data_IF_747141489634
#
_entry.id   IF_747141489634
#
_cell.length_a   1.000
_cell.length_b   1.000
_cell.length_c   1.000
_cell.angle_alpha   90.00
_cell.angle_beta   90.00
_cell.angle_gamma   90.00
#
_symmetry.space_group_name_H-M   'P 1'
#
loop_
_entity.id
_entity.type
_entity.pdbx_description
1 polymer ?
#
# COMPACT_ATOMS: atom_id res chain seq x y z
N UNK A 1 -23.88 10.86 2.99
CA UNK A 1 -23.43 9.94 1.93
C UNK A 1 -23.19 8.74 2.34
N UNK A 2 -23.23 7.87 2.10
CA UNK A 2 -22.48 6.25 2.56
C UNK A 2 -21.00 6.45 2.14
N UNK A 3 -19.96 6.29 3.00
CA UNK A 3 -18.89 5.82 3.04
C UNK A 3 -18.61 5.27 1.95
N UNK A 4 -19.25 4.48 1.42
CA UNK A 4 -19.24 3.41 -0.24
C UNK A 4 -18.95 4.84 -1.08
N UNK A 5 -19.97 5.76 -0.70
CA UNK A 5 -19.84 6.43 -2.32
C UNK A 5 -19.15 7.37 -2.33
N UNK A 6 -18.69 7.80 -1.34
CA UNK A 6 -16.97 8.72 -1.00
C UNK A 6 -15.95 8.04 -1.46
N UNK A 7 -15.86 6.77 -1.02
CA UNK A 7 -14.55 5.78 -1.51
C UNK A 7 -14.91 5.64 -3.06
N UNK A 8 -15.79 5.48 -3.04
CA UNK A 8 -16.37 5.21 -4.91
C UNK A 8 -15.37 7.21 -5.55
N UNK A 9 -16.28 8.06 -5.30
CA UNK A 9 -15.55 8.86 -5.92
C UNK A 9 -14.50 9.36 -6.18
N UNK A 10 -13.46 9.06 -4.64
CA UNK A 10 -12.19 9.19 -4.45
C UNK A 10 -11.68 8.34 -5.22
N UNK A 11 -11.86 7.21 -5.33
CA UNK A 11 -11.30 6.02 -6.46
C UNK A 11 -11.22 6.75 -7.94
N UNK A 12 -12.33 7.05 -7.88
CA UNK A 12 -12.50 7.59 -9.62
C UNK A 12 -11.66 8.92 -9.75
N UNK A 13 -11.35 9.23 -8.73
CA UNK A 13 -10.08 10.75 -8.99
C UNK A 13 -9.22 10.49 -9.27
N UNK A 14 -8.40 9.58 -8.24
CA UNK A 14 -7.53 8.53 -8.33
C UNK A 14 -7.52 8.18 -10.05
N UNK A 15 -8.22 7.82 -10.43
CA UNK A 15 -8.40 7.34 -11.84
C UNK A 15 -7.73 8.29 -12.91
N UNK A 16 -8.11 9.45 -12.77
CA UNK A 16 -8.41 10.09 -13.72
C UNK A 16 -7.02 11.20 -13.50
N UNK A 17 -6.33 10.85 -12.18
CA UNK A 17 -4.43 11.24 -12.28
C UNK A 17 -3.96 10.11 -12.74
N UNK A 18 -4.53 8.94 -12.71
CA UNK A 18 -3.95 8.04 -13.29
C UNK A 18 -3.82 7.82 -15.13
N UNK A 19 -5.06 8.41 -15.31
CA UNK A 19 -5.44 9.39 -16.80
C UNK A 19 -4.47 10.36 -17.41
N UNK A 20 -4.22 11.18 -16.06
CA UNK A 20 -3.27 12.31 -16.60
C UNK A 20 -1.64 11.50 -17.04
N UNK A 21 -1.22 10.97 -15.80
CA UNK A 21 0.04 9.96 -16.50
C UNK A 21 0.33 9.57 -17.73
N UNK A 22 -1.05 8.33 -17.83
CA UNK A 22 -1.11 7.62 -19.19
C UNK A 22 -1.34 9.18 -20.46
N UNK A 23 -1.91 10.02 -20.04
CA UNK A 23 -1.85 10.77 -21.40
C UNK A 23 -1.00 11.69 -22.34
N UNK A 24 0.01 11.74 -20.51
CA UNK A 24 1.38 12.96 -20.88
C UNK A 24 2.72 11.90 -21.86
N UNK A 25 2.38 10.79 -21.46
CA UNK A 25 3.56 9.60 -22.03
C UNK A 25 2.92 9.54 -23.60
N UNK A 26 1.86 9.52 -23.72
CA UNK A 26 1.34 8.76 -24.81
C UNK A 26 1.41 10.28 -26.25
N UNK A 27 1.01 11.86 -25.52
CA UNK A 27 1.30 12.50 -26.27
C UNK A 27 2.76 12.56 -26.35
N UNK A 28 3.67 12.24 -26.09
CA UNK A 28 5.06 11.85 -26.22
C UNK A 28 6.01 13.20 -25.08
N UNK A 29 5.20 13.78 -24.62
CA UNK A 29 5.68 14.63 -23.37
C UNK A 29 7.17 14.34 -22.54
N UNK A 30 6.79 13.03 -22.17
CA UNK A 30 7.41 12.13 -21.14
C UNK A 30 7.05 10.67 -21.63
N UNK A 31 8.40 10.40 -21.40
CA UNK A 31 8.66 8.90 -21.54
C UNK A 31 8.61 8.36 -20.18
N UNK A 32 7.74 6.68 -20.67
CA UNK A 32 7.59 5.69 -19.90
C UNK A 32 8.41 5.81 -18.36
N UNK A 33 9.78 5.59 -19.17
CA UNK A 33 10.77 5.83 -17.95
C UNK A 33 11.35 6.93 -17.08
N UNK A 34 10.62 7.72 -17.61
CA UNK A 34 10.88 9.46 -16.64
C UNK A 34 9.87 9.08 -15.69
N UNK A 35 9.17 7.68 -15.57
CA UNK A 35 8.26 7.70 -13.88
C UNK A 35 9.03 6.68 -12.99
N UNK A 36 10.31 6.66 -13.55
CA UNK A 36 11.59 6.35 -12.15
C UNK A 36 11.90 7.36 -11.75
N UNK A 37 12.13 8.63 -11.98
CA UNK A 37 12.67 9.57 -11.14
C UNK A 37 11.37 9.97 -10.25
N UNK A 38 10.16 10.10 -10.84
CA UNK A 38 9.27 10.91 -9.82
C UNK A 38 8.98 9.78 -8.92
N UNK A 39 8.93 8.52 -9.21
CA UNK A 39 8.71 7.19 -8.10
C UNK A 39 9.71 7.41 -6.96
N UNK A 40 11.20 7.48 -7.76
CA UNK A 40 12.21 7.98 -6.71
C UNK A 40 11.93 9.39 -5.73
N UNK A 41 11.39 10.20 -6.11
CA UNK A 41 11.04 11.55 -5.59
C UNK A 41 9.84 11.14 -4.83
N UNK A 42 8.80 10.23 -5.03
CA UNK A 42 7.57 9.67 -3.98
C UNK A 42 8.38 8.92 -2.88
N UNK A 43 9.47 7.68 -3.32
CA UNK A 43 9.58 6.84 -2.30
C UNK A 43 10.62 7.46 -1.12
N UNK A 44 11.31 8.49 -1.76
CA UNK A 44 12.73 8.99 -0.65
C UNK A 44 12.24 10.39 -0.18
N UNK A 45 11.62 11.00 -0.96
CA UNK A 45 10.89 12.42 -0.21
C UNK A 45 9.75 12.86 0.25
N UNK A 46 8.79 12.43 -0.17
CA UNK A 46 7.09 12.65 -0.46
C UNK A 46 6.85 11.84 0.78
N UNK A 47 7.19 10.29 0.37
CA UNK A 47 6.70 9.64 2.21
C UNK A 47 7.15 9.47 3.20
N UNK A 48 8.43 9.97 3.48
CA UNK A 48 9.02 10.51 4.30
C UNK A 48 8.33 11.90 5.21
N UNK A 49 8.48 12.36 4.51
CA UNK A 49 7.30 14.10 4.79
C UNK A 49 6.21 13.55 5.37
N UNK A 50 5.21 12.77 4.67
CA UNK A 50 4.49 12.30 5.04
C UNK A 50 4.30 11.38 6.51
N UNK A 51 5.22 10.93 6.91
CA UNK A 51 5.50 9.83 7.58
C UNK A 51 5.94 10.72 9.02
N UNK A 52 6.80 11.46 8.62
CA UNK A 52 7.10 12.20 9.61
C UNK A 52 6.12 13.47 10.55
N UNK A 53 5.20 13.96 9.42
CA UNK A 53 3.81 15.22 9.43
C UNK A 53 2.78 13.94 10.30
N UNK A 54 2.44 12.75 10.08
CA UNK A 54 1.14 11.64 10.65
C UNK A 54 2.15 11.92 12.09
N UNK A 55 3.04 12.02 12.53
CA UNK A 55 3.78 11.56 13.99
C UNK A 55 3.64 12.52 14.53
N UNK A 56 3.07 14.12 14.25
CA UNK A 56 2.85 15.36 14.83
C UNK A 56 0.94 15.34 15.52
N UNK A 57 0.94 14.23 15.61
CA UNK A 57 -0.72 14.05 16.45
C UNK A 57 0.10 14.25 18.15
N UNK A 58 -1.31 14.74 18.86
CA UNK A 58 -1.10 14.44 20.52
C UNK A 58 -1.10 12.73 20.97
N UNK A 59 0.26 13.18 22.27
CA UNK A 59 0.50 11.77 22.98
C UNK A 59 -0.63 11.78 23.89
N UNK A 60 -1.81 10.51 23.71
CA UNK A 60 -2.84 10.23 24.67
C UNK A 60 -2.87 8.85 24.95
N UNK A 61 -3.36 8.42 25.84
CA UNK A 61 -3.61 7.42 26.52
C UNK A 61 -4.41 6.84 24.73
N UNK A 62 -5.05 7.31 24.40
CA UNK A 62 -6.19 6.61 23.14
C UNK A 62 -5.59 6.81 22.07
N UNK A 63 -4.65 7.31 21.95
CA UNK A 63 -3.69 6.95 20.44
C UNK A 63 -2.59 6.34 20.67
N UNK A 64 -1.80 5.77 21.96
CA UNK A 64 -0.99 4.58 22.19
C UNK A 64 -2.02 3.61 22.11
N UNK A 65 -2.77 3.71 22.83
CA UNK A 65 -4.09 2.13 22.77
C UNK A 65 -4.53 1.83 20.86
N UNK A 66 -4.62 2.81 20.03
CA UNK A 66 -4.86 2.71 18.65
C UNK A 66 -3.36 2.25 17.89
N UNK A 67 -2.57 3.00 18.79
CA UNK A 67 -1.25 2.50 17.65
C UNK A 67 -0.86 1.21 17.67
N UNK A 68 -1.15 0.55 19.28
CA UNK A 68 -1.45 -0.69 19.32
C UNK A 68 -2.03 -2.14 18.88
N UNK A 69 -3.72 -1.24 18.58
CA UNK A 69 -4.47 -1.89 17.71
C UNK A 69 -3.94 -2.43 16.47
N UNK A 70 -3.73 -1.01 15.88
CA UNK A 70 -3.20 -1.28 14.41
C UNK A 70 -2.23 -1.87 13.90
N UNK A 71 -1.20 -1.84 15.17
CA UNK A 71 0.31 -2.84 15.05
C UNK A 71 -0.61 -4.42 15.26
N UNK A 72 -1.02 -4.80 16.28
CA UNK A 72 -1.61 -6.07 16.57
C UNK A 72 -3.02 -6.71 15.09
N UNK A 73 -3.07 -5.45 14.56
CA UNK A 73 -4.05 -5.97 13.63
C UNK A 73 -3.19 -6.35 12.34
N UNK A 74 -2.48 -5.30 12.11
CA UNK A 74 -1.30 -5.49 10.83
C UNK A 74 -0.52 -6.52 11.09
N UNK A 75 0.29 -7.05 12.25
CA UNK A 75 1.03 -7.91 12.21
C UNK A 75 0.33 -9.38 11.78
N UNK A 76 -0.94 -9.36 12.58
CA UNK A 76 -2.13 -10.00 12.45
C UNK A 76 -2.34 -10.56 11.18
N UNK A 77 -2.32 -9.53 10.09
CA UNK A 77 -2.76 -9.31 9.24
C UNK A 77 -1.43 -10.49 8.12
N UNK A 78 -0.56 -9.53 8.06
CA UNK A 78 1.10 -9.98 7.56
C UNK A 78 1.35 -11.22 8.22
N UNK A 79 1.55 -12.05 8.92
CA UNK A 79 1.31 -13.31 9.34
C UNK A 79 0.96 -14.15 8.90
N UNK A 80 -0.47 -14.16 9.00
CA UNK A 80 -2.10 -14.98 8.62
C UNK A 80 -1.83 -14.86 7.24
N UNK A 81 -1.84 -13.48 6.92
CA UNK A 81 -2.15 -13.83 4.74
C UNK A 81 -0.29 -14.76 4.37
N UNK A 82 0.49 -14.21 5.17
CA UNK A 82 1.77 -14.74 4.46
C UNK A 82 1.75 -16.62 4.24
N UNK A 83 1.31 -17.18 5.27
CA UNK A 83 0.44 -18.57 5.31
C UNK A 83 -0.06 -18.69 4.33
N UNK A 84 -1.24 -18.31 4.19
CA UNK A 84 -2.49 -18.22 3.41
C UNK A 84 -1.80 -18.32 1.61
N UNK A 85 -1.19 -17.50 1.46
CA UNK A 85 -0.84 -17.23 0.55
C UNK A 85 0.93 -17.96 -0.03
N UNK A 86 1.15 -18.83 0.93
CA UNK A 86 2.19 -19.65 0.62
C UNK A 86 1.37 -20.96 0.41
N UNK A 87 0.64 -21.29 1.32
CA UNK A 87 -0.77 -22.56 0.97
C UNK A 87 -1.12 -21.97 -0.64
N UNK A 88 -1.79 -21.67 -0.53
CA UNK A 88 -1.91 -21.36 -2.35
C UNK A 88 -1.03 -21.46 -2.93
N UNK A 89 -0.04 -20.70 -3.21
CA UNK A 89 1.52 -20.82 -3.92
C UNK A 89 1.43 -22.11 -4.05
N UNK A 90 1.10 -23.10 -3.07
CA UNK A 90 1.92 -24.44 -3.30
C UNK A 90 0.66 -25.38 -4.30
N UNK A 91 -0.66 -25.09 -3.81
CA UNK A 91 -1.65 -25.37 -4.02
C UNK A 91 -1.68 -24.73 -6.06
N UNK A 92 -1.48 -23.94 -6.14
CA UNK A 92 -2.01 -23.18 -7.61
C UNK A 92 -0.78 -23.39 -8.18
N UNK A 93 0.55 -24.03 -7.88
CA UNK A 93 1.48 -23.99 -7.98
C UNK A 93 2.35 -22.30 -8.85
N UNK A 94 2.01 -21.50 -7.77
CA UNK A 94 2.33 -19.91 -8.06
C UNK A 94 3.50 -19.94 -8.11
N UNK A 95 4.03 -19.07 -9.56
CA UNK A 95 5.70 -18.57 -9.30
C UNK A 95 6.19 -17.73 -8.04
N UNK A 96 7.28 -17.35 -8.28
CA UNK A 96 7.68 -16.30 -7.05
C UNK A 96 7.11 -14.68 -7.45
N UNK A 97 6.94 -14.35 -8.36
CA UNK A 97 6.28 -13.24 -8.84
C UNK A 97 4.86 -13.07 -8.54
N UNK A 98 4.09 -14.52 -8.63
CA UNK A 98 2.44 -13.90 -8.84
C UNK A 98 2.38 -14.94 -7.12
N UNK A 99 3.14 -15.29 -6.41
CA UNK A 99 3.30 -15.46 -5.06
C UNK A 99 3.32 -13.52 -4.34
N UNK A 100 4.17 -13.45 -4.71
CA UNK A 100 4.78 -11.65 -3.83
C UNK A 100 3.73 -10.48 -4.74
N UNK A 101 3.25 -10.83 -5.84
CA UNK A 101 2.19 -9.96 -6.19
C UNK A 101 0.53 -10.41 -5.38
N UNK A 102 0.16 -11.21 -5.23
CA UNK A 102 -0.59 -11.60 -4.06
C UNK A 102 -0.84 -11.54 -3.09
N UNK A 103 0.43 -11.42 -2.34
CA UNK A 103 0.88 -11.31 -1.08
C UNK A 103 1.05 -9.55 -0.97
N UNK A 104 1.80 -9.05 -1.43
CA UNK A 104 1.87 -7.60 -1.12
C UNK A 104 0.88 -6.88 -1.56
N UNK A 105 0.49 -5.86 -0.83
CA UNK A 105 -0.58 -4.70 -1.45
C UNK A 105 0.39 -3.47 -2.06
N UNK A 106 -0.38 -2.93 -2.51
CA UNK A 106 0.43 -1.33 -3.23
C UNK A 106 -0.32 -0.43 -1.80
N UNK A 107 0.40 -0.65 -0.85
CA UNK A 107 -0.43 -0.02 0.54
C UNK A 107 0.55 1.01 0.14
N UNK A 108 2.05 1.35 0.27
CA UNK A 108 3.08 2.05 0.21
C UNK A 108 2.47 3.90 -0.42
N UNK A 109 1.81 3.23 -1.52
CA UNK A 109 1.42 4.10 -2.61
C UNK A 109 -0.07 4.35 -2.67
N UNK A 110 -1.05 3.63 -2.34
CA UNK A 110 -2.51 3.84 -1.75
C UNK A 110 -2.97 4.48 -0.65
N UNK A 111 -2.97 4.00 0.14
CA UNK A 111 -3.34 3.85 1.27
C UNK A 111 -3.56 5.66 1.95
N UNK A 112 -2.34 6.19 2.08
CA UNK A 112 -2.16 7.25 2.72
C UNK A 112 -3.42 8.63 2.38
N UNK A 113 -3.24 8.48 0.48
CA UNK A 113 -4.07 9.40 -0.03
C UNK A 113 -5.06 9.27 0.23
N UNK A 114 -5.75 7.12 0.11
CA UNK A 114 -7.03 6.80 0.26
C UNK A 114 -7.90 7.45 1.86
N UNK A 115 -7.08 7.20 3.37
CA UNK A 115 -7.48 7.03 4.27
C UNK A 115 -7.66 8.66 4.93
N UNK A 116 -6.65 9.49 4.13
CA UNK A 116 -6.76 11.29 4.14
C UNK A 116 -8.08 11.57 3.41
N UNK A 117 -8.31 10.90 2.90
CA UNK A 117 -9.32 11.37 1.51
C UNK A 117 -11.18 10.79 2.35
N UNK A 118 -11.22 9.75 2.95
CA UNK A 118 -11.90 9.03 3.12
C UNK A 118 -11.92 9.22 5.03
N UNK A 119 -10.99 9.28 5.56
CA UNK A 119 -11.16 9.73 7.15
C UNK A 119 -10.46 10.78 7.87
N UNK A 120 -9.55 11.49 6.69
CA UNK A 120 -8.88 12.39 7.35
C UNK A 120 -7.46 12.47 7.78
N UNK A 121 -6.57 13.32 7.60
CA UNK A 121 -5.14 13.36 7.90
C UNK A 121 -4.94 12.79 9.36
N UNK A 122 -5.34 13.00 10.12
CA UNK A 122 -5.15 12.32 11.61
C UNK A 122 -5.62 11.06 12.06
N UNK A 123 -6.10 9.96 10.20
CA UNK A 123 -5.81 8.40 10.52
C UNK A 123 -4.60 8.10 9.70
N UNK A 124 -3.95 9.26 9.14
CA UNK A 124 -2.66 8.43 8.43
C UNK A 124 -1.64 8.14 9.57
N UNK A 125 -1.51 8.28 10.63
CA UNK A 125 -0.56 7.70 11.53
C UNK A 125 -0.53 6.12 11.72
N UNK A 126 -2.29 5.52 11.59
CA UNK A 126 -2.66 4.18 11.45
C UNK A 126 -2.21 3.67 10.51
N UNK A 127 -2.32 4.23 9.40
CA UNK A 127 -1.68 3.69 7.96
C UNK A 127 -0.20 3.54 7.98
N UNK A 128 0.57 4.75 8.16
CA UNK A 128 1.89 4.23 8.62
C UNK A 128 2.26 3.09 9.54
N UNK A 129 1.49 2.29 10.28
CA UNK A 129 1.96 1.30 11.22
C UNK A 129 1.64 0.18 9.81
N UNK A 130 0.86 0.23 9.10
CA UNK A 130 0.72 -0.93 8.50
C UNK A 130 1.80 -1.12 7.65
N UNK A 131 1.78 -0.25 6.79
CA UNK A 131 3.36 0.44 5.89
C UNK A 131 4.42 -0.21 6.60
N UNK A 132 4.83 0.31 7.74
CA UNK A 132 6.09 -0.09 8.32
C UNK A 132 6.05 -2.02 8.97
N UNK A 133 5.11 -2.61 8.88
CA UNK A 133 5.06 -3.82 9.15
C UNK A 133 5.17 -4.42 7.64
N UNK A 134 4.56 -4.37 6.96
CA UNK A 134 4.64 -4.62 5.30
C UNK A 134 5.77 -4.45 5.00
N UNK A 135 6.57 -3.26 5.48
CA UNK A 135 7.59 -3.15 4.69
C UNK A 135 8.76 -3.84 4.93
N UNK A 136 8.51 -4.83 6.58
CA UNK A 136 9.65 -5.49 6.96
C UNK A 136 9.16 -6.64 6.42
N UNK A 137 8.55 -7.03 6.10
CA UNK A 137 8.41 -8.67 5.34
C UNK A 137 8.61 -8.29 3.84
N UNK A 138 8.70 -7.00 3.02
CA UNK A 138 9.01 -6.64 1.89
C UNK A 138 10.05 -6.95 1.96
N UNK A 139 11.35 -6.49 2.90
CA UNK A 139 12.95 -6.75 2.68
C UNK A 139 13.12 -8.12 3.38
N UNK A 140 12.40 -8.74 3.72
CA UNK A 140 12.67 -10.10 4.45
C UNK A 140 12.49 -11.14 3.46
N UNK A 141 11.07 -11.07 3.70
CA UNK A 141 10.24 -12.72 2.64
C UNK A 141 10.77 -11.96 1.18
N UNK A 142 9.68 -11.13 0.76
CA UNK A 142 9.98 -10.67 -0.57
C UNK A 142 11.01 -10.78 -1.28
N UNK A 143 12.18 -10.35 -0.90
CA UNK A 143 13.94 -10.48 -1.14
C UNK A 143 14.08 -11.82 -1.39
N UNK A 144 13.94 -12.45 -0.36
CA UNK A 144 14.26 -13.67 -0.84
C UNK A 144 13.37 -14.53 -1.60
N UNK A 145 12.24 -14.23 -1.56
CA UNK A 145 11.08 -15.13 -2.83
C UNK A 145 11.76 -14.90 -4.18
N UNK A 146 11.54 -13.31 -4.32
CA UNK A 146 12.39 -12.65 -5.57
C UNK A 146 13.72 -13.28 -6.22
N UNK A 147 14.95 -12.64 -5.59
CA UNK A 147 16.06 -12.91 -5.17
C UNK A 147 16.89 -14.38 -5.45
N UNK A 148 16.14 -15.10 -4.82
CA UNK A 148 15.87 -16.65 -4.32
C UNK A 148 17.64 -16.62 -3.81
N UNK A 149 17.87 -15.42 -3.15
CA UNK A 149 19.04 -15.13 -2.50
C UNK A 149 18.52 -15.79 -1.01
N UNK A 150 19.95 -16.70 -0.20
CA UNK A 150 19.13 -16.77 1.06
C UNK A 150 19.43 -15.55 2.35
N UNK A 151 20.11 -14.62 2.18
CA UNK A 151 20.78 -13.50 2.79
C UNK A 151 19.89 -12.69 3.27
N UNK A 152 19.61 -12.02 4.10
CA UNK A 152 19.01 -11.02 4.89
C UNK A 152 20.06 -9.76 4.89
N UNK A 153 19.65 -8.82 3.94
CA UNK A 153 20.29 -7.04 4.50
C UNK A 153 19.81 -6.46 5.33
N UNK A 154 19.69 -6.92 6.58
CA UNK A 154 19.32 -6.20 7.65
C UNK A 154 19.70 -4.70 7.76
N UNK A 155 21.07 -4.28 6.87
CA UNK A 155 21.73 -3.04 6.59
C UNK A 155 20.48 -2.32 5.72
N UNK A 156 20.15 -2.44 5.09
CA UNK A 156 19.03 -1.72 3.40
C UNK A 156 17.67 -1.69 4.01
N UNK A 157 17.34 -2.44 5.43
CA UNK A 157 16.35 -2.72 6.03
C UNK A 157 15.82 -1.38 6.92
N UNK A 158 17.40 -0.90 7.52
CA UNK A 158 17.47 -0.27 8.91
C UNK A 158 17.73 1.10 8.25
N UNK A 159 18.76 1.07 7.11
CA UNK A 159 19.08 2.23 6.65
C UNK A 159 17.96 2.84 5.52
N UNK A 160 16.89 2.23 5.56
CA UNK A 160 15.73 2.70 4.26
C UNK A 160 15.25 3.71 5.11
N UNK A 161 15.05 5.05 3.72
CA UNK A 161 14.59 6.36 4.83
C UNK A 161 13.35 6.45 5.37
N UNK A 162 12.24 5.61 4.80
CA UNK A 162 10.98 5.35 5.74
C UNK A 162 11.11 4.91 6.74
N UNK A 163 12.01 3.59 7.12
CA UNK A 163 11.84 3.26 8.24
C UNK A 163 12.66 3.99 9.76
N UNK A 164 14.01 5.09 8.95
CA UNK A 164 14.25 6.11 9.71
C UNK A 164 13.49 7.01 10.05
N UNK A 165 12.13 6.97 8.95
CA UNK A 165 11.31 8.29 9.55
C UNK A 165 10.62 8.06 10.35
N UNK A 166 10.12 6.87 10.19
CA UNK A 166 9.33 6.05 11.41
C UNK A 166 9.84 6.09 12.44
N UNK A 167 11.25 5.67 12.93
CA UNK A 167 11.84 5.92 14.46
C UNK A 167 12.16 7.48 14.84
N UNK A 168 12.35 8.57 14.11
CA UNK A 168 12.52 9.76 14.15
C UNK A 168 10.45 10.08 14.67
N UNK A 169 9.57 9.57 13.57
CA UNK A 169 8.38 10.23 14.06
C UNK A 169 7.78 9.36 15.75
N UNK A 170 8.43 8.56 15.60
CA UNK A 170 8.03 7.81 16.95
C UNK A 170 8.52 8.46 18.25
N UNK A 171 9.98 8.28 17.67
CA UNK A 171 11.07 9.37 19.13
C UNK A 171 10.08 10.88 19.24
N UNK A 172 9.61 11.42 18.52
CA UNK A 172 8.52 12.98 18.75
C UNK A 172 8.08 12.52 18.92
N UNK A 173 7.16 11.99 18.90
CA UNK A 173 5.12 11.40 19.36
C UNK A 173 5.60 11.10 21.17
N UNK A 174 6.50 10.07 21.29
CA UNK A 174 6.61 10.03 22.40
C UNK A 174 7.28 11.05 23.52
N UNK A 175 8.25 11.91 22.89
CA UNK A 175 8.99 13.06 23.64
C UNK A 175 8.44 13.84 23.60
N UNK A 176 6.83 14.24 23.09
CA UNK A 176 6.07 15.47 22.68
C UNK A 176 6.76 16.13 22.18
N UNK A 177 7.68 16.33 21.39
CA UNK A 177 8.58 17.06 20.81
C UNK A 177 7.88 17.55 19.50
N UNK A 178 6.97 19.01 19.45
CA UNK A 178 6.72 19.64 18.09
C UNK A 178 7.06 20.39 17.27
N UNK A 179 7.48 19.94 15.80
CA UNK A 179 8.20 20.50 15.10
C UNK A 179 7.71 21.90 14.98
N UNK A 180 8.60 22.84 14.49
CA UNK A 180 8.07 24.43 14.10
C UNK A 180 7.30 24.60 13.35
N UNK A 181 6.23 24.84 13.02
CA UNK A 181 5.10 25.39 12.27
C UNK A 181 5.97 25.71 11.02
N UNK A 182 7.05 26.17 10.53
CA UNK A 182 7.52 26.24 8.85
C UNK A 182 7.60 24.86 9.20
N UNK A 183 8.78 24.49 9.37
CA UNK A 183 9.20 23.00 9.01
C UNK A 183 8.10 21.74 8.68
N UNK A 184 7.06 21.93 10.03
CA UNK A 184 5.56 21.05 9.87
C UNK A 184 4.34 21.04 8.76
N UNK A 185 4.70 22.47 8.43
CA UNK A 185 3.57 23.06 7.15
C UNK A 185 4.50 22.57 6.04
N UNK A 186 5.74 22.36 5.80
CA UNK A 186 6.49 22.68 4.50
C UNK A 186 6.60 20.55 4.09
N UNK A 187 6.42 20.21 5.27
CA UNK A 187 6.39 18.34 5.88
C UNK A 187 4.76 18.17 5.08
N UNK A 188 3.43 18.96 5.55
CA UNK A 188 2.41 18.66 4.92
C UNK A 188 2.26 19.20 3.36
N UNK A 189 2.80 20.07 3.14
CA UNK A 189 2.79 20.44 1.64
C UNK A 189 3.88 19.18 0.35
N UNK A 190 4.83 18.91 1.12
CA UNK A 190 5.19 18.26 0.15
C UNK A 190 4.47 16.65 0.05
N UNK A 191 4.31 16.17 1.60
CA UNK A 191 3.35 15.28 1.82
C UNK A 191 2.10 15.03 1.10
N UNK A 192 1.44 16.26 1.11
CA UNK A 192 0.10 15.99 0.38
C UNK A 192 0.30 15.75 -1.32
N UNK A 193 1.46 15.59 -1.92
CA UNK A 193 1.57 15.29 -3.05
C UNK A 193 1.75 13.71 -3.49
N UNK A 194 1.47 13.15 -2.52
CA UNK A 194 1.99 11.41 -2.62
C UNK A 194 0.72 10.70 -3.22
N UNK A 195 -0.51 11.07 -3.12
CA UNK A 195 -1.44 10.84 -3.75
C UNK A 195 -1.30 11.37 -5.44
N UNK A 196 -1.51 12.63 -5.90
CA UNK A 196 -1.17 12.77 -7.43
C UNK A 196 0.19 12.59 -7.84
N UNK A 197 1.35 12.69 -7.14
CA UNK A 197 2.84 12.13 -8.06
C UNK A 197 2.59 10.04 -8.03
N UNK A 198 1.87 9.59 -6.88
CA UNK A 198 2.12 8.39 -6.86
C UNK A 198 1.25 7.76 -8.36
N UNK A 199 0.05 8.29 -8.31
CA UNK A 199 -1.32 8.20 -9.40
C UNK A 199 -0.42 8.22 -11.32
N UNK A 200 0.46 9.67 -10.92
CA UNK A 200 0.93 9.76 -12.55
C UNK A 200 2.09 8.94 -12.82
N UNK A 201 2.26 8.64 -11.99
CA UNK A 201 3.68 7.87 -12.20
C UNK A 201 2.46 6.10 -12.47
N UNK A 202 1.76 5.75 -11.71
CA UNK A 202 0.96 4.45 -12.18
C UNK A 202 0.54 4.41 -13.75
N UNK A 203 0.00 5.83 -14.02
CA UNK A 203 -0.60 6.34 -15.45
C UNK A 203 0.23 6.15 -16.67
N UNK A 204 2.17 6.53 -16.35
CA UNK A 204 2.82 6.69 -17.21
C UNK A 204 3.85 5.23 -17.25
N UNK A 205 3.59 5.01 -16.14
CA UNK A 205 3.94 2.88 -16.38
C UNK A 205 3.17 2.33 -17.46
N UNK A 206 1.46 2.59 -17.24
CA UNK A 206 0.86 2.09 -17.87
C UNK A 206 0.64 2.37 -19.11
N UNK A 207 1.09 3.48 -19.99
CA UNK A 207 1.17 4.25 -21.43
C UNK A 207 2.32 3.09 -21.83
N UNK A 208 3.66 3.05 -20.99
CA UNK A 208 4.84 2.34 -21.61
C UNK A 208 4.34 0.35 -22.25
N UNK A 209 3.30 0.00 -21.95
CA UNK A 209 2.61 -1.09 -21.79
C UNK A 209 2.19 -1.93 -23.18
N UNK A 210 2.01 -2.90 -23.62
CA UNK A 210 1.30 -3.44 -25.06
C UNK A 210 0.24 -4.10 -24.20
N UNK A 211 -0.97 -3.21 -24.10
CA UNK A 211 -2.20 -3.77 -23.45
C UNK A 211 -2.99 -5.13 -24.16
N UNK A 212 -2.60 -5.37 -25.24
CA UNK A 212 -2.94 -6.55 -25.87
C UNK A 212 -2.38 -7.66 -25.30
N UNK A 213 -0.78 -7.87 -24.99
CA UNK A 213 -0.65 -8.89 -24.52
C UNK A 213 -0.88 -9.33 -23.38
N UNK A 214 -0.77 -8.16 -22.34
CA UNK A 214 -1.24 -8.22 -20.87
C UNK A 214 -3.21 -8.99 -20.97
N UNK A 215 -4.15 -8.44 -21.35
CA UNK A 215 -5.36 -9.03 -21.59
C UNK A 215 -5.25 -10.23 -21.99
N UNK A 216 -3.67 -10.72 -22.72
CA UNK A 216 -4.39 -11.86 -23.63
C UNK A 216 -4.08 -13.30 -22.62
N UNK A 217 -2.90 -12.74 -21.55
CA UNK A 217 -2.37 -13.90 -20.53
C UNK A 217 -3.68 -14.16 -19.44
N UNK A 218 -4.22 -15.56 -19.56
CA UNK A 218 -5.35 -15.92 -18.80
C UNK A 218 -4.79 -16.04 -17.10
N UNK A 219 -3.57 -16.31 -16.86
CA UNK A 219 -2.90 -16.56 -15.59
C UNK A 219 -2.82 -14.74 -14.71
N UNK A 220 -3.02 -13.79 -15.36
CA UNK A 220 -3.21 -12.83 -14.85
C UNK A 220 -4.58 -12.60 -14.31
N UNK A 221 -5.37 -13.03 -14.89
CA UNK A 221 -6.71 -12.75 -14.26
C UNK A 221 -6.71 -13.63 -12.83
N UNK A 222 -6.66 -14.99 -13.06
CA UNK A 222 -6.17 -15.67 -12.17
C UNK A 222 -6.05 -15.03 -10.51
N UNK A 223 -4.32 -14.37 -10.77
CA UNK A 223 -3.76 -13.74 -9.88
C UNK A 223 -4.57 -12.66 -9.30
N UNK A 224 -5.17 -11.74 -10.34
CA UNK A 224 -6.10 -10.66 -10.00
C UNK A 224 -7.11 -11.22 -9.08
N UNK A 225 -7.79 -12.28 -9.35
CA UNK A 225 -8.91 -12.46 -8.21
C UNK A 225 -8.42 -13.20 -6.81
N UNK A 226 -7.25 -14.03 -7.11
CA UNK A 226 -6.63 -13.95 -5.45
C UNK A 226 -6.41 -12.90 -4.61
N UNK A 227 -5.92 -11.69 -5.95
CA UNK A 227 -4.92 -10.39 -5.18
C UNK A 227 -6.71 -9.63 -4.06
N UNK A 228 -7.63 -10.11 -4.84
CA UNK A 228 -8.58 -8.93 -5.33
C UNK A 228 -9.64 -9.09 -4.36
N UNK A 229 -10.06 -10.41 -4.40
CA UNK A 229 -10.92 -11.17 -3.90
C UNK A 229 -10.48 -12.48 -2.86
N UNK A 230 -10.12 -13.40 -3.21
CA UNK A 230 -9.63 -14.32 -2.26
C UNK A 230 -8.77 -13.60 -1.24
N UNK A 231 -7.62 -13.25 -1.04
CA UNK A 231 -6.99 -12.38 0.13
C UNK A 231 -8.05 -11.57 0.68
N UNK A 232 -8.55 -10.64 0.17
CA UNK A 232 -9.64 -9.52 0.99
C UNK A 232 -10.73 -10.45 2.00
N UNK A 233 -11.23 -10.95 1.35
CA UNK A 233 -12.29 -12.17 1.51
C UNK A 233 -11.57 -13.32 3.11
N UNK A 234 -10.27 -13.53 3.00
CA UNK A 234 -9.71 -14.09 4.22
C UNK A 234 -9.29 -12.84 5.54
N UNK A 235 -8.91 -11.53 4.95
CA UNK A 235 -8.41 -10.86 5.85
C UNK A 235 -10.26 -10.25 6.39
N UNK A 236 -10.97 -10.23 5.61
CA UNK A 236 -12.27 -10.05 6.06
C UNK A 236 -12.92 -10.92 7.39
N UNK A 237 -12.93 -12.47 6.78
CA UNK A 237 -13.41 -13.40 7.92
C UNK A 237 -11.67 -13.55 9.28
N UNK A 238 -11.04 -12.90 9.22
CA UNK A 238 -9.94 -13.23 10.30
C UNK A 238 -9.75 -11.82 10.83
N UNK A 239 -10.08 -10.63 10.29
CA UNK A 239 -10.19 -8.95 11.15
C UNK A 239 -11.88 -9.64 11.83
N UNK A 240 -12.87 -9.79 11.25
CA UNK A 240 -13.81 -10.01 12.61
C UNK A 240 -14.10 -11.06 13.59
N UNK A 241 -13.08 -12.40 13.18
CA UNK A 241 -12.88 -13.76 14.47
C UNK A 241 -11.70 -12.50 15.64
N UNK A 242 -10.69 -11.83 15.13
CA UNK A 242 -9.83 -11.18 16.20
C UNK A 242 -10.56 -10.54 17.10
N UNK A 243 -11.35 -10.59 16.84
CA UNK A 243 -12.13 -9.01 17.90
C UNK A 243 -11.40 -8.29 18.27
N UNK A 244 -10.60 -7.53 17.22
CA UNK A 244 -9.40 -6.24 18.09
C UNK A 244 -10.29 -4.92 17.64
N UNK A 245 -11.28 -5.07 16.85
CA UNK A 245 -12.62 -3.64 16.85
C UNK A 245 -12.99 -3.30 18.16
N UNK A 246 -12.67 -4.16 19.03
CA UNK A 246 -13.70 -3.98 20.73
C UNK A 246 -12.64 -3.53 21.49
N UNK A 247 -11.55 -3.40 21.31
CA UNK A 247 -10.16 -3.06 22.19
C UNK A 247 -10.01 -1.43 22.01
N UNK A 248 -11.05 -0.61 21.64
CA UNK A 248 -10.83 0.62 21.34
C UNK A 248 -12.02 0.99 20.88
N UNK A 249 -12.46 2.46 21.16
CA UNK A 249 -13.73 3.14 20.76
C UNK A 249 -13.60 3.76 19.16
N UNK A 250 -12.03 3.41 18.95
CA UNK A 250 -11.89 3.79 17.73
C UNK A 250 -11.42 2.10 16.87
N UNK A 251 -11.61 1.34 17.35
CA UNK A 251 -11.42 0.24 16.97
C UNK A 251 -11.92 0.00 15.53
N UNK A 252 -13.37 0.05 15.00
CA UNK A 252 -13.54 -0.19 13.90
C UNK A 252 -13.35 0.21 12.48
N UNK A 253 -12.74 2.23 13.09
CA UNK A 253 -12.20 2.60 11.98
C UNK A 253 -10.31 2.20 11.79
N UNK A 254 -9.82 1.97 13.02
CA UNK A 254 -8.57 1.45 12.69
C UNK A 254 -8.55 -0.16 11.98
N UNK A 255 -9.79 -0.91 12.35
CA UNK A 255 -9.74 -1.81 11.64
C UNK A 255 -10.09 -1.70 10.23
N UNK A 256 -10.89 -1.37 9.67
CA UNK A 256 -11.26 -0.09 8.39
C UNK A 256 -9.77 -0.29 7.71
N UNK A 257 -8.81 1.33 8.38
CA UNK A 257 -7.67 1.26 7.70
C UNK A 257 -6.77 0.58 7.22
N UNK A 258 -6.84 -0.52 7.96
CA UNK A 258 -5.86 -2.20 7.99
C UNK A 258 -6.56 -2.40 7.10
N UNK A 259 -8.11 -3.27 6.45
CA UNK A 259 -8.70 -3.74 5.67
C UNK A 259 -8.72 -2.76 4.33
N UNK A 260 -8.16 -1.61 4.64
CA UNK A 260 -7.94 -0.28 3.82
C UNK A 260 -6.76 -1.02 2.72
N UNK A 261 -5.70 -1.31 3.32
CA UNK A 261 -4.33 -1.23 3.10
C UNK A 261 -4.37 -2.89 2.78
N UNK A 262 -4.80 -3.75 3.21
CA UNK A 262 -4.71 -5.21 2.65
C UNK A 262 -5.57 -5.33 1.49
N UNK A 263 -6.68 -4.25 0.88
CA UNK A 263 -7.55 -4.57 0.21
C UNK A 263 -6.91 -3.94 -1.58
N UNK A 264 -6.22 -3.14 -1.05
CA UNK A 264 -5.10 -2.28 -2.70
C UNK A 264 -4.72 -3.45 -3.56
N UNK A 265 -4.68 -3.09 -4.74
CA UNK A 265 -3.84 -4.00 -5.71
C UNK A 265 -2.62 -4.39 -5.41
N UNK A 266 -1.73 -5.23 -6.07
CA UNK A 266 -0.47 -5.63 -5.81
C UNK A 266 0.35 -4.46 -6.35
N UNK A 267 1.47 -4.57 -5.36
CA UNK A 267 2.59 -3.51 -5.13
C UNK A 267 3.33 -3.39 -6.08
N UNK A 268 3.28 -2.11 -6.43
CA UNK A 268 4.40 -2.27 -7.80
C UNK A 268 5.27 -1.95 -7.09
N UNK A 269 6.23 -1.85 -5.74
CA UNK A 269 7.59 -2.75 -5.35
C UNK A 269 7.99 -3.39 -5.64
N UNK A 270 6.81 -4.59 -6.06
CA UNK A 270 7.29 -5.85 -6.50
C UNK A 270 7.62 -6.11 -8.05
N UNK A 271 7.15 -5.14 -8.66
CA UNK A 271 7.85 -4.75 -10.12
C UNK A 271 8.90 -4.57 -9.91
N UNK A 272 10.09 -3.73 -9.33
CA UNK A 272 10.76 -2.46 -8.89
C UNK A 272 11.68 -3.71 -8.51
N UNK A 273 11.71 -4.67 -7.20
CA UNK A 273 12.51 -6.00 -6.65
C UNK A 273 12.65 -6.72 -7.93
N UNK A 274 11.75 -7.34 -8.84
CA UNK A 274 12.13 -7.80 -10.23
C UNK A 274 12.95 -7.19 -10.94
N UNK A 275 12.41 -5.93 -11.16
CA UNK A 275 13.83 -4.97 -11.68
C UNK A 275 15.37 -5.55 -11.36
N UNK A 276 15.24 -5.17 -10.04
CA UNK A 276 16.72 -5.36 -9.37
C UNK A 276 17.66 -6.53 -9.41
N UNK A 277 16.70 -7.73 -8.81
CA UNK A 277 16.84 -9.13 -8.64
C UNK A 277 16.76 -9.56 -9.91
N UNK A 278 16.57 -9.28 -11.21
CA UNK A 278 16.52 -9.97 -12.33
C UNK A 278 15.52 -10.99 -12.91
N UNK A 279 14.54 -10.59 -12.31
CA UNK A 279 13.05 -11.65 -12.52
C UNK A 279 12.44 -10.83 -13.42
N UNK A 280 11.11 -11.21 -13.60
CA UNK A 280 10.27 -11.41 -14.86
C UNK A 280 9.19 -10.07 -14.11
N UNK A 281 10.19 -8.66 -14.45
CA UNK A 281 8.99 -7.19 -13.93
C UNK A 281 8.41 -7.22 -15.04
N UNK A 282 8.06 -7.27 -15.85
CA UNK A 282 7.16 -7.20 -17.33
C UNK A 282 6.12 -7.75 -16.55
N UNK A 283 5.91 -9.25 -16.42
CA UNK A 283 5.13 -9.67 -15.56
C UNK A 283 4.21 -9.54 -14.85
N UNK A 284 5.24 -8.88 -13.62
CA UNK A 284 5.21 -8.18 -12.20
C UNK A 284 4.07 -6.64 -12.53
N UNK A 285 4.64 -6.22 -13.63
CA UNK A 285 4.04 -4.84 -14.14
C UNK A 285 2.46 -5.42 -14.61
N UNK A 286 2.29 -6.19 -15.31
CA UNK A 286 1.13 -6.88 -15.57
C UNK A 286 0.32 -6.72 -14.81
N UNK A 287 0.70 -7.94 -14.07
CA UNK A 287 -0.35 -7.80 -12.72
C UNK A 287 -0.49 -6.60 -11.62
N UNK A 288 0.35 -6.08 -11.76
CA UNK A 288 -0.12 -4.52 -11.01
C UNK A 288 -0.99 -3.54 -11.73
N UNK A 289 -0.79 -3.77 -13.02
CA UNK A 289 -1.95 -2.58 -13.52
C UNK A 289 -3.35 -3.35 -13.68
N UNK A 290 -3.19 -4.72 -14.01
CA UNK A 290 -4.77 -5.41 -14.41
C UNK A 290 -5.54 -5.10 -12.83
N UNK A 291 -4.64 -5.63 -11.76
CA UNK A 291 -5.24 -5.58 -10.49
C UNK A 291 -5.58 -4.11 -9.78
N UNK A 292 -4.67 -2.88 -10.59
CA UNK A 292 -4.89 -1.89 -10.32
C UNK A 292 -6.47 -1.15 -10.92
N UNK A 293 -6.28 -0.87 -12.15
CA UNK A 293 -7.97 -1.08 -13.21
C UNK A 293 -8.84 -2.16 -11.87
N UNK A 294 -8.82 -3.30 -11.76
CA UNK A 294 -9.50 -3.85 -11.61
C UNK A 294 -10.19 -3.68 -10.01
N UNK A 295 -9.08 -3.00 -9.14
CA UNK A 295 -9.61 -2.41 -7.66
C UNK A 295 -10.54 -1.02 -7.85
N UNK A 296 -10.81 -0.30 -8.81
CA UNK A 296 -11.28 0.51 -9.22
C UNK A 296 -13.06 0.36 -8.71
N UNK A 297 -13.43 -0.86 -9.05
CA UNK A 297 -14.92 -1.82 -8.83
C UNK A 297 -14.52 -2.56 -6.98
N UNK A 298 -13.44 -3.50 -7.20
CA UNK A 298 -13.52 -4.13 -6.00
C UNK A 298 -12.99 -3.71 -4.78
N UNK A 299 -12.36 -2.84 -4.89
CA UNK A 299 -12.21 -1.88 -3.17
C UNK A 299 -13.26 -1.76 -2.77
N UNK A 300 -14.61 -0.58 -3.37
CA UNK A 300 -15.68 -0.41 -2.78
C UNK A 300 -16.50 -1.48 -2.45
N UNK A 301 -16.76 -2.86 -3.11
CA UNK A 301 -17.34 -3.44 -2.77
C UNK A 301 -16.86 -4.27 -1.65
N UNK A 302 -15.47 -4.03 -1.34
CA UNK A 302 -15.01 -5.00 -0.33
C UNK A 302 -15.13 -4.15 1.50
N UNK A 303 -15.05 -3.15 0.87
CA UNK A 303 -15.44 -2.40 1.99
C UNK A 303 -17.21 -2.35 2.62
N UNK A 304 -17.56 -2.16 1.77
CA UNK A 304 -19.73 -2.45 1.67
C UNK A 304 -19.80 -3.97 2.04
N UNK A 305 -18.75 -5.04 2.00
CA UNK A 305 -19.01 -6.43 2.66
C UNK A 305 -17.89 -6.09 4.01
N UNK A 306 -17.51 -5.56 4.35
CA UNK A 306 -16.59 -4.95 5.63
C UNK A 306 -17.96 -4.25 6.84
N UNK A 307 -18.49 -3.18 6.16
CA UNK A 307 -19.57 -2.50 6.55
C UNK A 307 -20.68 -3.35 6.79
N UNK A 308 -20.85 -4.49 6.81
CA UNK A 308 -22.03 -5.42 6.63
C UNK A 308 -21.44 -6.32 7.89
N UNK A 309 -20.63 -6.86 8.18
CA UNK A 309 -19.80 -7.54 8.94
C UNK A 309 -19.28 -7.35 10.25
N UNK A 310 -18.87 -6.05 10.27
CA UNK A 310 -18.43 -5.03 11.87
C UNK A 310 -19.87 -4.06 11.78
#
# INVERSE_FOLDING_TARGET
MTISILLAQQIAQLFLMILMGFLIVKAGLLKDEDSKVLSKIVLYLIIPCVILNAFQVDYTPETVRGLLVAFAASLLMQVVLLFAVSALGRVFHLDAVEITSVYYSNSGNLIVPLVTAVLGAEWVLYSCVYMSVQLVFFWTHCKKVISREASYDWKKIVLNLNIISIFVGILLFFTGIRLPALVNNTLHSVGSMVGPASMIVTGMLFAGMDFRQIFANKRIYFVTFLRLIAVPLMALVLLKISHLADLSADGPTLILIVFLAVITPSASTVTQMCQVYGNDSRYASAINVVTTLASIVTMPLMVMLLQMVL
#
